data_IF_845287736433
#
_entry.id   IF_845287736433
#
_cell.length_a   1.000
_cell.length_b   1.000
_cell.length_c   1.000
_cell.angle_alpha   90.00
_cell.angle_beta   90.00
_cell.angle_gamma   90.00
#
_symmetry.space_group_name_H-M   'P 1'
#
loop_
_entity.id
_entity.type
_entity.pdbx_description
1 polymer ?
#
# COMPACT_ATOMS: atom_id res chain seq x y z
N UNK A 1 -12.16 8.17 3.80
CA UNK A 1 -12.54 8.51 2.87
C UNK A 1 -12.68 8.59 1.39
N UNK A 2 -13.62 9.12 0.50
CA UNK A 2 -13.82 9.22 -0.81
C UNK A 2 -12.18 10.23 -1.55
N UNK A 3 -12.00 11.26 -0.70
CA UNK A 3 -10.84 12.01 -1.28
C UNK A 3 -9.67 10.96 -1.53
N UNK A 4 -9.30 10.52 -0.02
CA UNK A 4 -8.34 9.34 -0.03
C UNK A 4 -8.26 8.24 -1.49
N UNK A 5 -9.57 7.96 -1.80
CA UNK A 5 -9.31 7.48 -2.98
C UNK A 5 -9.19 7.97 -4.15
N UNK A 6 -9.99 9.10 -4.37
CA UNK A 6 -9.18 9.89 -5.29
C UNK A 6 -7.86 10.22 -5.58
N UNK A 7 -6.80 10.56 -4.52
CA UNK A 7 -5.94 11.00 -4.44
C UNK A 7 -5.10 9.74 -4.68
N UNK A 8 -5.33 8.87 -4.73
CA UNK A 8 -4.45 7.37 -4.87
C UNK A 8 -5.10 7.20 -6.43
N UNK A 9 -5.10 7.96 -7.24
CA UNK A 9 -4.97 7.82 -8.67
C UNK A 9 -4.75 9.45 -9.37
N UNK A 10 -4.36 10.04 -8.33
CA UNK A 10 -4.15 11.29 -8.93
C UNK A 10 -2.89 11.50 -9.69
N UNK A 11 -2.76 12.27 -10.86
CA UNK A 11 -1.89 11.85 -11.84
C UNK A 11 -0.59 12.71 -11.09
N UNK A 12 -0.70 12.92 -9.79
CA UNK A 12 0.94 13.55 -8.97
C UNK A 12 1.26 12.30 -8.14
N UNK A 13 2.39 12.31 -8.41
CA UNK A 13 2.80 10.79 -7.42
C UNK A 13 3.17 11.39 -5.93
N UNK A 14 3.22 12.55 -5.57
CA UNK A 14 3.66 12.99 -4.51
C UNK A 14 2.02 12.44 -3.60
N UNK A 15 0.82 12.98 -4.56
CA UNK A 15 -0.49 12.91 -3.90
C UNK A 15 -0.78 11.58 -4.00
N UNK A 16 -0.42 10.86 -4.70
CA UNK A 16 -0.86 9.36 -4.43
C UNK A 16 0.14 8.82 -3.77
N UNK A 17 1.25 8.80 -3.35
CA UNK A 17 2.03 8.94 -1.91
C UNK A 17 1.38 9.16 -0.87
N UNK A 18 1.25 10.58 -0.54
CA UNK A 18 0.03 10.77 0.50
C UNK A 18 -0.91 9.43 0.77
N UNK A 19 -1.59 9.22 -0.23
CA UNK A 19 -3.11 8.90 0.21
C UNK A 19 -2.64 7.23 0.28
N UNK A 20 -1.75 6.64 -0.36
CA UNK A 20 -1.08 5.45 0.19
C UNK A 20 -0.29 5.35 1.75
N UNK A 21 -0.29 6.28 2.50
CA UNK A 21 0.39 6.30 3.34
C UNK A 21 -0.74 7.00 4.60
N UNK A 22 -1.61 6.88 3.93
CA UNK A 22 -2.44 8.06 5.15
C UNK A 22 -2.65 7.57 6.72
N UNK A 23 -2.96 5.95 6.02
CA UNK A 23 -3.36 5.05 7.87
C UNK A 23 -2.09 4.70 8.14
N UNK A 24 -1.04 5.00 7.65
CA UNK A 24 0.52 4.42 8.44
C UNK A 24 0.38 4.95 10.02
N UNK A 25 0.35 3.95 10.82
CA UNK A 25 0.36 4.47 12.39
C UNK A 25 -0.91 4.34 13.13
N UNK A 26 -1.73 4.15 12.37
CA UNK A 26 -3.36 3.79 12.96
C UNK A 26 -3.74 2.55 13.29
N UNK A 27 -2.63 1.71 13.16
CA UNK A 27 -2.83 0.77 13.56
C UNK A 27 -4.26 0.23 13.65
N UNK A 28 -5.19 -0.62 15.13
CA UNK A 28 -6.50 -1.31 14.94
C UNK A 28 -7.49 -0.23 14.37
N UNK A 29 -7.16 1.27 14.05
CA UNK A 29 -8.19 1.73 13.31
C UNK A 29 -8.22 2.03 11.92
N UNK A 30 -6.90 1.39 11.14
CA UNK A 30 -6.76 1.47 9.99
C UNK A 30 -8.11 0.48 9.55
N UNK A 31 -8.30 1.38 8.68
CA UNK A 31 -9.39 0.58 7.38
C UNK A 31 -8.98 0.20 6.73
N UNK A 32 -9.13 -1.58 6.39
CA UNK A 32 -8.04 -2.54 5.32
C UNK A 32 -9.22 -2.29 3.83
N UNK A 33 -10.42 -2.03 3.92
CA UNK A 33 -10.81 -1.82 2.52
C UNK A 33 -10.43 -0.31 1.66
N UNK A 34 -9.89 0.20 2.77
CA UNK A 34 -9.80 1.64 2.15
C UNK A 34 -8.12 1.41 1.88
N UNK A 35 -7.69 1.14 2.52
CA UNK A 35 -6.06 1.01 2.55
C UNK A 35 -5.49 -0.46 1.13
N UNK A 36 -6.34 -1.53 0.80
CA UNK A 36 -6.37 -1.98 -0.59
C UNK A 36 -7.02 -1.01 -1.69
N UNK A 37 -7.96 0.12 -1.09
CA UNK A 37 -8.57 0.88 -2.07
C UNK A 37 -7.52 1.46 -2.90
N UNK A 38 -6.76 1.52 -2.05
CA UNK A 38 -5.17 2.97 -2.08
C UNK A 38 -4.53 2.20 -3.02
N UNK A 39 -3.74 1.35 -2.44
CA UNK A 39 -2.73 0.56 -2.83
C UNK A 39 -2.82 0.20 -4.28
N UNK A 40 -3.75 -0.73 -4.23
CA UNK A 40 -4.45 -1.79 -5.48
C UNK A 40 -4.36 -0.79 -6.80
N UNK A 41 -4.86 0.09 -7.21
CA UNK A 41 -4.60 0.82 -8.58
C UNK A 41 -2.89 1.67 -8.79
N UNK A 42 -2.27 1.67 -7.42
CA UNK A 42 -0.13 2.01 -7.70
C UNK A 42 0.12 0.57 -8.00
N UNK A 43 -0.12 -0.84 -8.00
CA UNK A 43 0.80 -1.63 -8.14
C UNK A 43 1.08 -1.83 -9.55
N UNK A 44 0.15 -1.90 -10.41
CA UNK A 44 0.64 -1.97 -11.98
C UNK A 44 1.45 -0.68 -12.51
N UNK A 45 1.96 0.44 -11.43
CA UNK A 45 2.10 1.59 -11.92
C UNK A 45 3.69 1.47 -12.52
N UNK A 46 3.94 2.29 -13.62
CA UNK A 46 5.14 2.00 -14.43
C UNK A 46 5.73 3.08 -14.87
N UNK A 47 7.10 3.63 -14.49
CA UNK A 47 7.33 4.81 -14.79
C UNK A 47 8.63 4.93 -14.09
N UNK A 48 8.97 5.95 -13.90
CA UNK A 48 10.98 6.57 -13.32
C UNK A 48 10.32 6.91 -12.06
N UNK A 49 8.86 7.07 -11.78
CA UNK A 49 8.64 6.88 -9.58
C UNK A 49 8.02 5.49 -9.50
N UNK A 50 8.54 4.70 -9.98
CA UNK A 50 7.85 3.36 -9.77
C UNK A 50 8.27 2.73 -8.31
N UNK A 51 9.35 3.32 -7.68
CA UNK A 51 10.14 2.97 -6.87
C UNK A 51 9.72 3.32 -5.82
N UNK A 52 9.23 4.96 -5.74
CA UNK A 52 8.64 5.27 -4.79
C UNK A 52 7.55 4.68 -4.37
N UNK A 53 6.61 4.25 -5.75
CA UNK A 53 5.29 3.74 -5.21
C UNK A 53 5.17 2.30 -4.60
N UNK A 54 6.47 1.31 -4.93
CA UNK A 54 6.97 0.68 -4.51
C UNK A 54 7.10 0.10 -3.39
N UNK A 55 7.99 1.79 -2.82
CA UNK A 55 8.25 1.82 -1.25
C UNK A 55 7.33 1.99 -0.55
N UNK A 56 6.70 2.94 -1.18
CA UNK A 56 5.01 3.24 -0.38
C UNK A 56 4.22 2.33 -0.14
N UNK A 57 3.82 1.15 -1.24
CA UNK A 57 3.50 -0.12 -0.77
C UNK A 57 3.86 -0.67 0.70
N UNK A 58 5.15 -0.79 0.18
CA UNK A 58 5.41 -2.02 0.78
C UNK A 58 5.66 -1.37 2.74
N UNK A 59 5.61 -0.64 2.40
CA UNK A 59 5.42 0.54 3.40
C UNK A 59 4.54 0.40 4.33
N UNK A 60 3.51 1.24 3.93
CA UNK A 60 1.76 0.46 4.67
C UNK A 60 1.56 -1.00 4.77
N UNK A 61 1.99 -1.33 3.69
CA UNK A 61 1.85 -3.41 4.30
C UNK A 61 2.81 -3.54 5.88
N UNK A 62 3.58 -3.55 5.42
CA UNK A 62 4.37 -3.26 6.64
C UNK A 62 4.13 -3.23 7.78
N UNK A 63 3.60 -2.23 8.01
CA UNK A 63 3.03 -0.98 9.18
C UNK A 63 1.63 -1.71 9.52
N UNK A 64 0.60 -2.42 8.52
CA UNK A 64 -0.07 -2.72 8.79
C UNK A 64 -0.03 -4.25 9.65
N UNK A 65 1.12 -5.01 9.00
CA UNK A 65 1.20 -6.34 9.37
C UNK A 65 1.49 -6.77 10.82
N UNK A 66 1.93 -5.26 11.05
CA UNK A 66 2.08 -4.91 12.87
C UNK A 66 0.26 -5.58 13.30
N UNK A 67 -0.52 -5.17 12.93
CA UNK A 67 -2.21 -5.30 13.62
C UNK A 67 -2.71 -6.65 12.94
N UNK A 68 -2.49 -7.03 11.41
CA UNK A 68 -3.09 -7.75 10.91
C UNK A 68 -2.19 -8.53 9.87
N UNK A 69 -1.65 -9.39 10.53
CA UNK A 69 -0.61 -10.17 9.77
C UNK A 69 -0.73 -10.71 8.78
N UNK A 70 -2.16 -11.67 9.37
CA UNK A 70 -2.72 -12.66 8.36
C UNK A 70 -3.47 -12.06 6.97
N UNK A 71 -4.24 -10.60 7.56
CA UNK A 71 -4.65 -9.91 6.36
C UNK A 71 -3.63 -8.84 4.94
N UNK A 72 -2.56 -8.94 6.17
CA UNK A 72 -1.41 -8.49 4.51
C UNK A 72 -0.95 -9.98 4.13
N UNK A 73 -0.54 -11.21 4.65
CA UNK A 73 -0.54 -12.65 4.10
C UNK A 73 -1.13 -12.50 3.04
N UNK A 74 -2.56 -12.69 2.90
CA UNK A 74 -3.56 -12.64 2.63
C UNK A 74 -3.63 -11.82 0.87
N UNK A 75 -3.36 -10.74 1.37
CA UNK A 75 -3.25 -9.46 0.31
C UNK A 75 -2.24 -9.64 -0.45
N UNK A 76 -0.80 -9.74 -0.02
CA UNK A 76 0.02 -10.58 -0.75
C UNK A 76 -0.32 -11.70 -1.99
N UNK A 77 -0.72 -12.81 -1.12
CA UNK A 77 -1.00 -13.78 -1.82
C UNK A 77 -1.89 -13.47 -3.57
N UNK A 78 -2.96 -12.69 -3.19
CA UNK A 78 -4.48 -12.19 -3.90
C UNK A 78 -3.17 -11.71 -4.91
N UNK A 79 -2.41 -10.97 -4.86
CA UNK A 79 -1.80 -9.60 -5.95
C UNK A 79 -0.42 -10.27 -6.42
N UNK A 80 0.09 -11.21 -6.98
CA UNK A 80 1.11 -11.90 -7.84
C UNK A 80 1.89 -10.80 -8.10
N UNK A 81 0.86 -9.95 -8.91
CA UNK A 81 1.58 -8.70 -9.41
C UNK A 81 2.86 -8.13 -8.69
N UNK A 82 2.37 -7.96 -7.14
CA UNK A 82 2.72 -7.07 -6.20
C UNK A 82 4.91 -7.16 -6.72
N UNK A 83 5.17 -6.06 -6.90
CA UNK A 83 6.88 -5.53 -7.55
C UNK A 83 7.51 -6.63 -5.99
N UNK A 84 8.96 -7.30 -6.61
CA UNK A 84 9.38 -7.87 -5.34
C UNK A 84 10.21 -6.79 -4.28
N UNK A 85 10.05 -5.34 -4.36
CA UNK A 85 10.19 -4.76 -3.38
C UNK A 85 9.31 -4.51 -1.66
N UNK A 86 7.84 -4.61 -2.69
CA UNK A 86 6.81 -4.13 -2.10
C UNK A 86 6.49 -5.84 -1.06
N UNK A 87 6.76 -7.18 -1.77
CA UNK A 87 6.85 -8.06 -0.91
C UNK A 87 7.61 -8.01 -0.03
N UNK A 88 8.77 -7.99 -0.36
CA UNK A 88 9.67 -8.06 0.87
C UNK A 88 9.58 -7.05 2.07
N UNK A 89 9.48 -6.10 1.81
CA UNK A 89 9.24 -4.63 2.82
C UNK A 89 7.73 -5.40 3.42
N UNK A 90 6.48 -5.74 3.09
CA UNK A 90 5.42 -6.19 3.26
C UNK A 90 5.40 -7.59 4.50
N UNK A 91 6.29 -8.50 3.93
CA UNK A 91 6.63 -9.59 4.41
C UNK A 91 7.48 -9.69 5.62
N UNK A 92 8.70 -8.79 6.32
CA UNK A 92 9.90 -8.19 6.57
C UNK A 92 9.66 -8.92 7.93
N UNK A 93 8.33 -8.91 8.64
CA UNK A 93 8.81 -9.07 10.03
C UNK A 93 7.49 -10.30 10.08
N UNK A 94 7.47 -11.17 9.24
CA UNK A 94 6.16 -12.09 9.22
C UNK A 94 6.93 -13.96 9.33
#
# INVERSE_FOLDING_TARGET
APTLREWAVDEHLWIRRVAMLAQVGAGPRTDPVLLADVLVPNIPYAGEQVFFSRKAIGWALRDYARTEPDWVRAFVAAHPDLSGLSRREALKHL
#
